data_IF_265915637817
#
_entry.id   IF_265915637817
#
_cell.length_a   1.000
_cell.length_b   1.000
_cell.length_c   1.000
_cell.angle_alpha   90.00
_cell.angle_beta   90.00
_cell.angle_gamma   90.00
#
_symmetry.space_group_name_H-M   'P 1'
#
loop_
_entity.id
_entity.type
_entity.pdbx_description
1 polymer ?
#
# COMPACT_ATOMS: atom_id res chain seq x y z
N UNK A 1 18.36 -72.82 -26.29
CA UNK A 1 17.95 -72.70 -24.28
C UNK A 1 16.60 -72.10 -24.37
N UNK A 2 15.62 -72.59 -24.92
CA UNK A 2 14.94 -73.51 -23.68
C UNK A 2 14.52 -73.32 -22.98
N UNK A 3 12.79 -72.93 -22.48
CA UNK A 3 11.81 -74.30 -23.15
C UNK A 3 10.66 -73.05 -22.58
N UNK A 4 9.68 -73.46 -23.58
CA UNK A 4 8.18 -74.37 -23.90
C UNK A 4 7.04 -74.59 -22.78
N UNK A 5 5.64 -74.12 -23.40
CA UNK A 5 5.09 -74.70 -24.25
C UNK A 5 3.64 -74.40 -24.17
N UNK A 6 2.79 -74.92 -25.03
CA UNK A 6 1.22 -75.36 -25.56
C UNK A 6 0.09 -74.69 -24.73
N UNK A 7 -0.27 -74.12 -25.83
CA UNK A 7 -1.52 -74.21 -27.57
C UNK A 7 -2.33 -74.16 -27.24
N UNK A 8 -3.78 -73.80 -28.71
CA UNK A 8 -3.45 -75.31 -29.80
C UNK A 8 -4.54 -74.44 -30.70
N UNK A 9 -3.79 -74.94 -32.11
CA UNK A 9 -4.53 -74.73 -33.10
C UNK A 9 -5.48 -76.05 -33.59
N UNK A 10 -6.43 -75.82 -34.87
CA UNK A 10 -6.37 -75.33 -36.34
C UNK A 10 -7.93 -74.86 -36.26
N UNK A 11 -8.18 -74.54 -37.91
CA UNK A 11 -9.41 -75.04 -38.90
C UNK A 11 -9.29 -73.95 -39.61
N UNK A 12 -8.90 -73.90 -40.62
CA UNK A 12 -9.30 -74.02 -42.44
C UNK A 12 -10.35 -73.55 -42.41
N UNK A 13 -10.75 -72.09 -43.18
CA UNK A 13 -10.85 -71.66 -44.40
C UNK A 13 -12.55 -72.09 -45.35
N UNK A 14 -12.68 -71.54 -45.84
CA UNK A 14 -13.21 -71.01 -46.87
C UNK A 14 -14.22 -69.95 -47.52
N UNK A 15 -14.63 -69.72 -48.91
CA UNK A 15 -14.98 -68.45 -49.73
C UNK A 15 -15.31 -66.74 -49.22
N UNK A 16 -14.48 -66.11 -50.29
CA UNK A 16 -14.58 -64.86 -50.04
C UNK A 16 -15.95 -64.43 -50.73
N UNK A 17 -16.80 -63.37 -50.16
CA UNK A 17 -17.91 -62.21 -50.55
C UNK A 17 -17.93 -61.03 -50.19
N UNK A 18 -17.56 -59.83 -50.83
CA UNK A 18 -18.08 -58.40 -50.69
C UNK A 18 -18.22 -58.14 -49.06
N UNK A 19 -17.18 -57.44 -48.88
CA UNK A 19 -17.51 -56.16 -48.04
C UNK A 19 -16.30 -55.23 -49.01
N UNK A 20 -17.93 -54.12 -49.66
CA UNK A 20 -16.80 -52.65 -50.11
C UNK A 20 -18.16 -51.57 -49.28
N UNK A 21 -17.40 -50.55 -48.54
CA UNK A 21 -18.50 -49.92 -47.82
C UNK A 21 -18.46 -49.54 -46.30
N UNK A 22 -17.45 -48.29 -45.63
CA UNK A 22 -17.87 -48.07 -44.60
C UNK A 22 -16.84 -47.70 -43.99
N UNK A 23 -15.91 -46.64 -44.89
CA UNK A 23 -14.97 -45.24 -43.82
C UNK A 23 -15.99 -44.55 -42.94
N UNK A 24 -16.23 -45.17 -41.58
CA UNK A 24 -16.18 -44.10 -40.64
C UNK A 24 -15.76 -42.86 -40.45
N UNK A 25 -15.96 -41.86 -41.17
CA UNK A 25 -15.85 -40.27 -41.13
C UNK A 25 -15.93 -39.92 -39.77
N UNK A 26 -15.42 -39.95 -38.88
CA UNK A 26 -15.54 -39.72 -37.30
C UNK A 26 -15.09 -38.07 -37.22
N UNK A 27 -16.27 -37.30 -38.15
CA UNK A 27 -16.15 -36.17 -37.91
C UNK A 27 -16.10 -35.34 -36.54
N UNK A 28 -14.90 -34.52 -36.27
CA UNK A 28 -14.96 -33.90 -35.44
C UNK A 28 -15.86 -32.69 -34.82
N UNK A 29 -16.39 -33.26 -34.05
CA UNK A 29 -17.91 -32.45 -33.32
C UNK A 29 -16.66 -31.22 -32.79
N UNK A 30 -16.81 -30.26 -33.52
CA UNK A 30 -16.14 -29.15 -33.38
C UNK A 30 -17.34 -28.01 -32.75
N UNK A 31 -17.95 -27.98 -31.64
CA UNK A 31 -19.18 -27.25 -31.34
C UNK A 31 -18.50 -25.98 -31.38
N UNK A 32 -19.19 -25.27 -32.75
CA UNK A 32 -19.21 -23.94 -33.07
C UNK A 32 -19.30 -23.14 -31.54
N UNK A 33 -18.42 -22.38 -31.36
CA UNK A 33 -18.46 -21.34 -30.26
C UNK A 33 -19.17 -20.65 -30.94
N UNK A 34 -20.29 -19.28 -30.00
CA UNK A 34 -21.27 -18.61 -30.97
C UNK A 34 -20.69 -17.70 -31.15
N UNK A 35 -21.03 -16.95 -32.81
CA UNK A 35 -19.95 -15.92 -32.76
C UNK A 35 -20.18 -14.60 -32.26
N UNK A 36 -19.02 -13.64 -32.31
CA UNK A 36 -19.30 -12.38 -30.93
C UNK A 36 -20.81 -11.45 -32.25
N UNK A 37 -21.63 -10.95 -31.26
CA UNK A 37 -22.26 -10.23 -31.92
C UNK A 37 -21.87 -8.66 -33.11
N UNK A 38 -21.93 -8.96 -33.73
CA UNK A 38 -21.50 -7.93 -35.18
C UNK A 38 -21.58 -6.50 -34.39
N UNK A 39 -22.62 -6.15 -33.86
CA UNK A 39 -23.02 -4.40 -33.30
C UNK A 39 -21.36 -4.20 -32.34
N UNK A 40 -20.74 -5.20 -31.47
CA UNK A 40 -20.42 -5.57 -30.36
C UNK A 40 -19.09 -5.19 -30.73
N UNK A 41 -18.63 -6.56 -31.95
CA UNK A 41 -16.74 -6.58 -32.58
C UNK A 41 -16.72 -5.35 -33.56
N UNK A 42 -17.73 -5.03 -34.25
CA UNK A 42 -17.72 -3.30 -34.66
C UNK A 42 -17.10 -2.53 -33.36
N UNK A 43 -18.09 -2.18 -32.54
CA UNK A 43 -17.53 -1.17 -31.09
C UNK A 43 -15.91 -2.11 -30.64
N UNK A 44 -15.66 -3.12 -30.79
CA UNK A 44 -14.62 -3.31 -30.01
C UNK A 44 -13.17 -2.89 -31.01
N UNK A 45 -13.48 -2.98 -32.79
CA UNK A 45 -12.25 -2.91 -33.46
C UNK A 45 -12.25 -1.08 -33.54
N UNK A 46 -13.87 -0.31 -33.48
CA UNK A 46 -13.58 1.28 -33.26
C UNK A 46 -12.62 1.26 -31.99
N UNK A 47 -13.09 0.73 -30.70
CA UNK A 47 -11.93 1.15 -29.63
C UNK A 47 -10.18 0.85 -29.58
N UNK A 48 -10.45 -0.35 -30.24
CA UNK A 48 -8.82 -0.55 -30.75
C UNK A 48 -8.03 0.59 -31.80
N UNK A 49 -9.14 0.75 -32.87
CA UNK A 49 -8.47 1.81 -34.00
C UNK A 49 -8.43 3.08 -32.98
N UNK A 50 -9.29 3.91 -32.43
CA UNK A 50 -9.13 5.01 -31.34
C UNK A 50 -7.79 4.73 -30.62
N UNK A 51 -7.85 3.58 -29.89
CA UNK A 51 -6.24 3.00 -29.03
C UNK A 51 -5.19 3.63 -29.66
N UNK A 52 -4.81 3.04 -30.98
CA UNK A 52 -3.89 2.69 -31.86
C UNK A 52 -4.29 2.99 -33.25
N UNK A 53 -4.42 4.02 -33.83
CA UNK A 53 -5.11 3.74 -35.27
C UNK A 53 -3.71 3.75 -36.50
N UNK A 54 -2.60 3.01 -35.73
CA UNK A 54 -1.15 2.90 -36.48
C UNK A 54 -0.92 2.05 -36.74
N UNK A 55 -2.02 0.99 -36.22
CA UNK A 55 -2.07 -0.70 -36.28
C UNK A 55 -4.06 -0.92 -37.42
N UNK A 56 -3.31 -1.63 -38.44
CA UNK A 56 -4.39 -2.06 -39.42
C UNK A 56 -5.34 -3.39 -38.51
N UNK A 57 -5.97 -3.02 -37.29
CA UNK A 57 -6.47 -4.35 -36.41
C UNK A 57 -7.72 -5.20 -37.36
N UNK A 58 -8.28 -5.02 -37.86
CA UNK A 58 -8.94 -5.27 -38.87
C UNK A 58 -8.42 -6.30 -40.17
N UNK A 59 -7.17 -6.20 -40.47
CA UNK A 59 -6.40 -7.07 -41.30
C UNK A 59 -5.53 -8.07 -40.21
N UNK A 60 -4.89 -7.83 -39.48
CA UNK A 60 -4.35 -8.46 -38.16
C UNK A 60 -5.26 -9.34 -37.58
N UNK A 61 -6.32 -9.09 -37.43
CA UNK A 61 -7.30 -9.87 -37.00
C UNK A 61 -8.32 -9.69 -37.43
N UNK A 62 -8.58 -10.55 -38.50
CA UNK A 62 -10.07 -10.25 -39.50
C UNK A 62 -11.08 -11.53 -39.38
N UNK A 63 -10.88 -12.38 -38.27
CA UNK A 63 -11.78 -13.30 -37.75
C UNK A 63 -12.67 -12.49 -37.17
N UNK A 64 -13.32 -13.54 -36.10
CA UNK A 64 -14.07 -13.36 -34.51
C UNK A 64 -13.26 -13.28 -33.62
N UNK A 65 -13.62 -12.00 -33.15
CA UNK A 65 -12.57 -11.48 -31.80
C UNK A 65 -12.99 -12.27 -30.40
N UNK A 66 -14.34 -13.44 -30.41
CA UNK A 66 -14.16 -14.32 -29.38
C UNK A 66 -13.44 -15.22 -29.56
N UNK A 67 -12.67 -15.64 -31.12
CA UNK A 67 -12.25 -16.48 -30.92
C UNK A 67 -10.55 -16.59 -31.63
N UNK A 68 -9.95 -15.23 -31.74
CA UNK A 68 -8.65 -14.81 -32.50
C UNK A 68 -8.03 -13.17 -31.63
N UNK A 69 -9.30 -12.60 -30.74
CA UNK A 69 -8.64 -11.35 -30.62
C UNK A 69 -7.14 -11.07 -29.81
N UNK A 70 -6.59 -10.19 -30.27
CA UNK A 70 -5.38 -9.82 -29.00
C UNK A 70 -5.46 -9.89 -27.67
N UNK A 71 -4.70 -10.42 -26.84
CA UNK A 71 -4.68 -10.97 -25.26
C UNK A 71 -5.19 -9.92 -24.40
N UNK A 72 -5.44 -8.77 -24.56
CA UNK A 72 -5.85 -7.75 -23.49
C UNK A 72 -7.62 -7.72 -24.11
N UNK A 73 -8.28 -8.26 -24.98
CA UNK A 73 -9.51 -8.48 -25.41
C UNK A 73 -9.97 -9.44 -25.22
N UNK A 74 -11.03 -10.00 -24.08
CA UNK A 74 -11.36 -11.33 -23.57
C UNK A 74 -13.06 -11.17 -23.90
N UNK A 75 -13.11 -12.70 -24.10
CA UNK A 75 -14.59 -13.00 -24.45
C UNK A 75 -15.06 -13.69 -23.19
N UNK A 76 -16.72 -13.92 -22.99
CA UNK A 76 -16.84 -15.38 -22.03
C UNK A 76 -18.36 -15.41 -23.16
N UNK A 77 -18.61 -16.74 -22.43
CA UNK A 77 -19.98 -17.54 -22.69
C UNK A 77 -21.61 -17.37 -21.83
N UNK A 78 -22.31 -17.12 -22.00
CA UNK A 78 -23.46 -17.01 -21.42
C UNK A 78 -24.63 -17.71 -21.88
N UNK A 79 -25.04 -18.40 -20.97
CA UNK A 79 -26.37 -19.31 -21.11
C UNK A 79 -27.86 -18.86 -21.31
N UNK A 80 -28.57 -18.59 -22.10
CA UNK A 80 -29.84 -18.42 -21.94
C UNK A 80 -30.85 -18.47 -21.19
N UNK A 81 -30.52 -17.84 -19.59
CA UNK A 81 -31.88 -18.14 -18.99
C UNK A 81 -31.20 -19.09 -17.82
N UNK A 82 -29.61 -19.26 -17.57
CA UNK A 82 -29.20 -19.34 -16.20
C UNK A 82 -28.70 -18.07 -15.33
N UNK A 83 -29.84 -18.10 -14.36
CA UNK A 83 -29.32 -16.86 -12.98
C UNK A 83 -27.69 -17.48 -12.26
N UNK A 84 -26.87 -16.24 -12.29
CA UNK A 84 -25.50 -16.57 -11.69
C UNK A 84 -25.44 -17.45 -10.64
N UNK A 85 -25.38 -18.50 -10.72
CA UNK A 85 -24.75 -19.84 -9.38
C UNK A 85 -24.49 -21.37 -10.44
N UNK A 86 -23.93 -21.75 -11.46
CA UNK A 86 -23.09 -23.04 -11.55
C UNK A 86 -22.64 -22.77 -12.90
N UNK A 87 -21.46 -23.62 -13.27
CA UNK A 87 -21.23 -23.87 -14.10
C UNK A 87 -22.02 -24.66 -15.43
N UNK A 88 -21.63 -24.28 -16.39
CA UNK A 88 -23.15 -25.20 -17.96
C UNK A 88 -22.50 -26.28 -18.03
N UNK A 89 -23.17 -27.62 -17.42
CA UNK A 89 -23.19 -29.47 -18.26
C UNK A 89 -23.42 -28.83 -19.74
N UNK A 90 -23.17 -29.90 -20.37
CA UNK A 90 -22.86 -29.86 -21.80
C UNK A 90 -24.16 -30.13 -22.57
N UNK A 91 -25.31 -28.99 -22.17
CA UNK A 91 -26.41 -30.05 -23.52
C UNK A 91 -27.07 -28.94 -24.04
N UNK A 92 -26.43 -28.93 -25.69
CA UNK A 92 -27.24 -28.20 -26.66
C UNK A 92 -26.73 -26.68 -26.74
N UNK A 93 -26.20 -26.21 -27.70
CA UNK A 93 -25.34 -25.07 -28.12
C UNK A 93 -26.93 -23.95 -28.22
N UNK A 94 -27.99 -24.43 -27.95
CA UNK A 94 -28.89 -23.66 -28.92
C UNK A 94 -29.24 -22.81 -27.29
N UNK A 95 -28.90 -21.25 -27.43
CA UNK A 95 -28.55 -20.43 -26.82
C UNK A 95 -27.72 -19.80 -25.89
N UNK A 96 -26.66 -19.93 -26.27
CA UNK A 96 -24.64 -19.42 -25.92
C UNK A 96 -25.24 -17.86 -26.30
N UNK A 97 -24.90 -17.07 -25.92
CA UNK A 97 -23.93 -15.80 -26.47
C UNK A 97 -22.82 -15.66 -26.35
N UNK A 98 -22.11 -14.72 -26.94
CA UNK A 98 -20.98 -14.55 -26.14
C UNK A 98 -20.43 -12.99 -26.60
N UNK A 99 -19.96 -12.53 -25.34
CA UNK A 99 -19.54 -11.00 -25.04
C UNK A 99 -18.33 -10.73 -24.43
N UNK A 100 -18.19 -9.47 -24.88
CA UNK A 100 -16.44 -8.60 -23.98
C UNK A 100 -16.69 -8.52 -22.59
N UNK A 101 -16.63 -9.62 -22.18
CA UNK A 101 -16.14 -9.30 -20.65
C UNK A 101 -14.71 -8.42 -19.59
N UNK A 102 -13.72 -8.14 -20.71
CA UNK A 102 -12.67 -7.54 -20.07
C UNK A 102 -12.09 -6.98 -21.30
N UNK A 103 -11.46 -5.56 -21.18
CA UNK A 103 -10.77 -4.94 -22.38
C UNK A 103 -9.73 -3.88 -21.56
N UNK A 104 -8.15 -4.36 -21.81
CA UNK A 104 -7.43 -4.77 -21.29
C UNK A 104 -6.23 -3.59 -21.93
N UNK A 105 -5.96 -3.11 -22.26
CA UNK A 105 -4.88 -2.18 -22.93
C UNK A 105 -3.46 -1.40 -22.49
N UNK A 106 -1.91 -1.31 -22.84
CA UNK A 106 -1.03 -1.07 -22.85
C UNK A 106 0.04 -2.13 -22.10
N UNK A 107 1.37 -1.78 -22.28
CA UNK A 107 2.27 -2.68 -21.86
C UNK A 107 2.23 -3.24 -20.29
N UNK A 108 2.26 -4.30 -19.86
CA UNK A 108 2.22 -4.58 -18.02
C UNK A 108 3.47 -5.21 -18.28
N UNK A 109 3.68 -6.05 -19.28
CA UNK A 109 4.81 -7.17 -19.08
C UNK A 109 4.99 -7.82 -20.70
N UNK A 110 5.99 -7.92 -20.89
CA UNK A 110 6.69 -8.40 -22.09
C UNK A 110 6.45 -9.72 -22.43
N UNK A 111 5.58 -10.60 -22.13
CA UNK A 111 5.34 -11.60 -22.17
C UNK A 111 4.23 -12.77 -23.47
N UNK A 112 3.40 -11.11 -23.25
CA UNK A 112 2.53 -11.29 -23.95
C UNK A 112 1.79 -9.77 -24.10
N UNK A 113 2.08 -8.84 -24.55
CA UNK A 113 1.30 -7.34 -24.62
C UNK A 113 -0.18 -7.31 -24.50
N UNK A 114 -1.00 -7.21 -23.90
CA UNK A 114 -2.27 -6.29 -24.15
C UNK A 114 -2.31 -5.20 -25.75
N UNK A 115 -3.15 -4.89 -26.02
CA UNK A 115 -3.26 -3.84 -27.10
C UNK A 115 -2.15 -2.41 -27.14
N UNK A 116 -1.69 -2.33 -27.70
CA UNK A 116 -0.52 -1.31 -27.14
C UNK A 116 -1.10 0.12 -27.62
N UNK A 117 -0.93 0.52 -26.78
CA UNK A 117 -1.40 2.20 -27.02
C UNK A 117 -0.60 3.32 -28.04
N UNK A 118 -0.57 4.07 -28.43
CA UNK A 118 -0.31 5.08 -29.20
C UNK A 118 0.00 6.45 -29.03
N UNK A 119 0.99 7.55 -28.92
CA UNK A 119 0.69 8.80 -28.52
C UNK A 119 -0.44 9.75 -29.25
N UNK A 120 -1.13 9.09 -29.81
CA UNK A 120 -2.76 9.70 -30.23
C UNK A 120 -3.64 9.09 -29.78
N UNK A 121 -3.48 8.06 -28.57
CA UNK A 121 -4.89 7.43 -28.05
C UNK A 121 -5.88 8.12 -27.64
N UNK A 122 -7.19 7.90 -27.97
CA UNK A 122 -8.59 8.56 -27.64
C UNK A 122 -9.76 7.82 -26.89
N UNK A 123 -10.47 8.33 -25.94
CA UNK A 123 -11.26 7.08 -25.15
C UNK A 123 -12.46 8.35 -25.37
N UNK A 124 -13.36 8.11 -26.67
CA UNK A 124 -14.64 8.96 -26.61
C UNK A 124 -15.92 7.87 -25.85
N UNK A 125 -16.39 8.88 -24.87
CA UNK A 125 -17.32 7.68 -23.92
C UNK A 125 -18.59 6.92 -25.17
N UNK A 126 -18.93 7.20 -26.30
CA UNK A 126 -19.34 6.41 -26.83
C UNK A 126 -18.59 5.32 -27.61
N UNK A 127 -17.69 4.90 -27.86
CA UNK A 127 -17.19 3.68 -27.80
C UNK A 127 -17.46 2.74 -26.38
N UNK A 128 -17.90 2.81 -25.08
CA UNK A 128 -17.83 1.61 -24.43
C UNK A 128 -19.47 1.36 -24.44
N UNK A 129 -20.81 2.03 -24.71
CA UNK A 129 -21.88 2.16 -24.86
C UNK A 129 -22.41 0.81 -25.39
N UNK A 130 -21.38 0.16 -26.07
CA UNK A 130 -22.20 -1.53 -26.47
C UNK A 130 -21.74 -2.40 -25.50
N UNK A 131 -20.60 -2.03 -24.60
CA UNK A 131 -20.39 -3.82 -24.27
C UNK A 131 -21.17 -3.66 -22.73
N UNK A 132 -21.94 -4.05 -22.62
CA UNK A 132 -23.06 -4.41 -21.59
C UNK A 132 -22.72 -5.49 -20.83
N UNK A 133 -22.01 -6.22 -21.08
CA UNK A 133 -21.20 -7.58 -20.00
C UNK A 133 -19.65 -7.29 -19.72
N UNK A 134 -19.06 -5.91 -19.76
CA UNK A 134 -18.21 -5.81 -19.71
C UNK A 134 -17.86 -6.17 -17.84
N UNK A 135 -17.26 -6.76 -17.31
CA UNK A 135 -16.37 -6.69 -15.82
C UNK A 135 -15.33 -5.72 -15.41
N UNK A 136 -14.27 -5.84 -17.04
CA UNK A 136 -12.97 -5.01 -16.38
C UNK A 136 -12.95 -3.82 -17.77
N UNK A 137 -12.43 -2.96 -17.53
CA UNK A 137 -11.83 -1.86 -17.78
C UNK A 137 -10.64 -1.63 -17.40
N UNK A 138 -9.24 -1.77 -18.25
CA UNK A 138 -8.00 -1.67 -17.43
C UNK A 138 -7.12 -0.94 -19.08
N UNK A 139 -6.35 0.81 -18.46
CA UNK A 139 -5.68 1.23 -19.55
C UNK A 139 -4.35 1.43 -18.35
N UNK A 140 -3.01 0.95 -18.79
CA UNK A 140 -2.00 1.61 -18.24
C UNK A 140 -1.03 2.62 -19.49
N UNK A 141 -0.12 3.40 -19.31
CA UNK A 141 -0.01 4.74 -20.01
C UNK A 141 -0.57 4.91 -21.24
N UNK A 142 -1.71 4.71 -21.55
CA UNK A 142 -2.23 5.38 -22.50
C UNK A 142 -2.56 6.49 -23.62
N UNK A 143 -2.48 7.19 -22.04
CA UNK A 143 -2.90 8.63 -22.58
C UNK A 143 -1.86 9.58 -21.53
N UNK A 144 -0.75 9.46 -22.64
CA UNK A 144 0.27 10.26 -22.57
C UNK A 144 0.50 11.33 -22.88
N UNK A 145 -0.13 11.62 -24.05
CA UNK A 145 0.34 12.88 -25.01
C UNK A 145 -0.60 14.16 -25.05
N UNK A 146 -1.89 13.52 -25.78
CA UNK A 146 -3.26 13.21 -26.59
C UNK A 146 -3.96 13.71 -25.45
N UNK A 147 -4.66 14.81 -24.48
CA UNK A 147 -5.12 15.23 -23.71
C UNK A 147 -6.89 14.49 -24.10
N UNK A 148 -7.13 13.84 -23.07
CA UNK A 148 -8.47 12.78 -22.92
C UNK A 148 -8.83 13.17 -21.68
N UNK A 149 -10.58 13.55 -21.79
CA UNK A 149 -11.62 13.68 -20.80
C UNK A 149 -11.60 12.22 -20.20
N UNK A 150 -11.59 11.98 -18.61
CA UNK A 150 -12.28 10.68 -18.20
C UNK A 150 -13.72 10.88 -18.65
N UNK A 151 -13.77 9.27 -18.99
CA UNK A 151 -15.32 9.10 -19.79
C UNK A 151 -16.86 8.57 -18.52
N UNK A 152 -17.53 9.07 -18.90
CA UNK A 152 -18.86 9.33 -18.07
C UNK A 152 -19.12 7.29 -18.43
N UNK A 153 -19.00 6.77 -17.08
CA UNK A 153 -18.70 5.30 -16.78
C UNK A 153 -20.43 4.82 -16.89
N UNK A 154 -21.05 5.88 -16.55
CA UNK A 154 -22.55 5.28 -16.40
C UNK A 154 -23.21 4.69 -17.08
N UNK A 155 -22.59 4.45 -18.15
CA UNK A 155 -23.39 3.27 -19.44
C UNK A 155 -22.79 1.86 -19.49
N UNK A 156 -21.72 1.82 -18.74
CA UNK A 156 -21.29 0.23 -18.45
C UNK A 156 -22.13 -0.82 -17.65
N UNK A 157 -23.14 0.10 -16.80
CA UNK A 157 -24.36 -0.98 -16.02
C UNK A 157 -23.73 -1.48 -14.76
N UNK A 158 -24.40 -2.12 -14.81
CA UNK A 158 -24.12 -3.09 -13.03
C UNK A 158 -23.08 -4.21 -13.20
N UNK A 159 -22.36 -4.51 -14.47
CA UNK A 159 -21.78 -5.44 -14.62
C UNK A 159 -20.45 -5.56 -14.69
N UNK A 160 -19.54 -4.58 -14.74
CA UNK A 160 -18.47 -3.54 -14.07
C UNK A 160 -18.24 -3.85 -12.97
N UNK A 161 -16.79 -4.67 -12.74
CA UNK A 161 -16.55 -5.07 -11.63
C UNK A 161 -15.11 -4.38 -10.94
N UNK A 162 -14.48 -4.15 -12.16
CA UNK A 162 -13.16 -3.23 -12.40
C UNK A 162 -12.87 -2.17 -13.08
N UNK A 163 -11.95 -0.99 -12.70
CA UNK A 163 -12.34 0.20 -13.35
C UNK A 163 -10.44 0.56 -12.92
N UNK A 164 -9.65 0.38 -13.96
CA UNK A 164 -8.45 0.58 -13.48
C UNK A 164 -7.63 1.28 -15.14
N UNK A 165 -6.95 2.87 -14.10
CA UNK A 165 -6.75 3.75 -14.87
C UNK A 165 -5.28 4.25 -14.46
N UNK A 166 -4.12 3.80 -14.90
CA UNK A 166 -2.55 3.49 -14.19
C UNK A 166 -1.71 4.20 -15.23
N UNK A 167 -1.02 5.76 -14.16
CA UNK A 167 -0.14 6.34 -15.03
C UNK A 167 -0.56 7.34 -16.44
N UNK A 168 -1.68 7.63 -16.33
CA UNK A 168 -2.53 8.05 -18.16
C UNK A 168 -2.33 9.63 -17.18
N UNK A 169 -1.12 10.26 -18.05
CA UNK A 169 -1.03 11.55 -17.57
C UNK A 169 -2.24 12.62 -18.13
N UNK A 170 -2.13 12.23 -19.03
CA UNK A 170 -2.93 12.91 -19.87
C UNK A 170 -4.33 12.83 -20.02
N UNK A 171 -4.83 12.09 -19.44
CA UNK A 171 -6.23 11.54 -18.69
C UNK A 171 -6.35 12.97 -17.64
N UNK A 172 -7.43 13.54 -17.88
CA UNK A 172 -8.25 14.91 -17.39
C UNK A 172 -9.59 14.77 -16.96
N UNK A 173 -10.22 16.08 -16.37
CA UNK A 173 -11.29 16.10 -15.74
C UNK A 173 -12.04 15.90 -14.62
N UNK A 174 -13.08 15.57 -14.38
CA UNK A 174 -13.62 15.28 -13.53
C UNK A 174 -14.34 13.76 -13.00
N UNK A 175 -14.53 13.44 -11.64
CA UNK A 175 -15.18 11.98 -11.94
C UNK A 175 -16.82 12.79 -11.72
N UNK A 176 -17.57 11.95 -12.56
CA UNK A 176 -19.11 12.40 -12.89
C UNK A 176 -20.02 11.44 -14.03
N UNK A 177 -20.91 11.19 -13.85
CA UNK A 177 -21.89 10.71 -14.22
C UNK A 177 -22.56 9.85 -12.48
N UNK A 178 -23.61 9.21 -12.95
CA UNK A 178 -23.88 8.27 -11.80
C UNK A 178 -23.23 7.02 -11.70
N UNK A 179 -22.01 6.99 -10.98
CA UNK A 179 -21.15 6.14 -10.85
C UNK A 179 -21.53 5.52 -10.01
N UNK A 180 -22.47 5.34 -8.71
CA UNK A 180 -23.01 4.36 -8.35
C UNK A 180 -24.32 3.59 -8.79
N UNK A 181 -24.20 3.86 -9.98
CA UNK A 181 -25.23 2.61 -10.80
C UNK A 181 -23.78 1.43 -10.99
N UNK A 182 -22.65 1.45 -10.37
CA UNK A 182 -21.71 0.55 -11.09
C UNK A 182 -21.86 -0.49 -9.36
N UNK A 183 -23.15 -1.19 -9.32
CA UNK A 183 -23.15 -1.76 -8.24
C UNK A 183 -22.56 -2.98 -8.27
N UNK A 184 -21.85 -3.47 -9.36
CA UNK A 184 -20.72 -5.02 -8.95
C UNK A 184 -19.22 -4.13 -8.41
N UNK A 185 -18.92 -2.85 -8.57
CA UNK A 185 -17.97 -2.38 -8.59
C UNK A 185 -16.78 -3.10 -7.32
N UNK A 186 -15.52 -3.68 -7.51
CA UNK A 186 -14.99 -4.17 -6.42
C UNK A 186 -13.44 -3.64 -6.42
N UNK A 187 -13.25 -3.06 -7.79
CA UNK A 187 -11.87 -2.22 -7.92
C UNK A 187 -12.13 -1.06 -8.52
N UNK A 188 -11.98 0.12 -8.28
CA UNK A 188 -11.79 1.49 -8.49
C UNK A 188 -10.61 1.96 -8.22
N UNK A 189 -9.68 1.59 -9.56
CA UNK A 189 -7.76 2.19 -9.45
C UNK A 189 -7.95 3.02 -10.43
N UNK A 190 -7.73 4.53 -9.95
CA UNK A 190 -7.32 5.73 -10.63
C UNK A 190 -6.01 6.29 -10.50
N UNK A 191 -4.80 5.80 -10.88
CA UNK A 191 -3.49 6.30 -10.37
C UNK A 191 -2.65 7.05 -11.57
N UNK A 192 -2.11 7.99 -10.78
CA UNK A 192 -1.01 9.25 -11.89
C UNK A 192 -1.56 9.86 -13.26
N UNK A 193 -2.80 10.41 -12.90
CA UNK A 193 -3.45 11.18 -13.98
C UNK A 193 -4.13 12.78 -13.56
N UNK A 194 -4.42 13.41 -14.59
CA UNK A 194 -4.97 14.71 -13.96
C UNK A 194 -6.36 14.79 -13.58
N UNK A 195 -6.85 13.90 -13.50
CA UNK A 195 -8.45 14.02 -12.75
C UNK A 195 -8.44 14.84 -11.61
N UNK A 196 -9.33 15.32 -11.77
CA UNK A 196 -9.85 17.02 -10.55
C UNK A 196 -11.13 16.87 -9.44
N UNK A 197 -11.39 17.80 -8.67
CA UNK A 197 -12.62 17.81 -8.60
C UNK A 197 -13.08 16.51 -6.95
N UNK A 198 -14.01 17.41 -6.98
CA UNK A 198 -14.58 16.03 -5.55
C UNK A 198 -14.82 14.96 -6.02
N UNK A 199 -14.94 13.75 -4.97
CA UNK A 199 -15.41 12.60 -5.17
C UNK A 199 -16.96 12.71 -5.36
N UNK A 200 -17.96 12.08 -6.27
CA UNK A 200 -19.26 12.55 -6.41
C UNK A 200 -20.13 11.67 -5.27
N UNK A 201 -21.15 12.02 -4.10
CA UNK A 201 -21.45 11.65 -3.36
C UNK A 201 -22.48 10.04 -3.93
N UNK A 202 -22.22 10.02 -4.82
CA UNK A 202 -22.57 8.61 -6.01
C UNK A 202 -22.01 7.17 -5.54
N UNK A 203 -20.76 7.94 -5.18
CA UNK A 203 -19.71 7.03 -4.13
C UNK A 203 -20.03 5.72 -3.38
N UNK A 204 -21.11 6.55 -2.57
CA UNK A 204 -21.62 6.19 -1.10
C UNK A 204 -22.58 4.92 -1.44
N UNK A 205 -23.06 4.61 -3.18
CA UNK A 205 -23.75 3.42 -3.32
C UNK A 205 -22.83 2.06 -4.01
N UNK A 206 -21.94 2.13 -3.85
CA UNK A 206 -20.88 1.05 -4.27
C UNK A 206 -20.95 0.25 -3.07
N UNK A 207 -21.73 -0.37 -2.97
CA UNK A 207 -21.75 -1.59 -1.70
C UNK A 207 -20.75 -2.30 -1.88
N UNK A 208 -20.18 -2.92 -3.36
CA UNK A 208 -19.52 -3.73 -3.23
C UNK A 208 -18.05 -3.81 -3.23
N UNK A 209 -17.69 -2.40 -2.75
CA UNK A 209 -15.81 -1.35 -3.39
C UNK A 209 -14.98 -2.34 -2.36
N UNK A 210 -14.33 -2.87 -2.22
CA UNK A 210 -12.87 -3.93 -1.94
C UNK A 210 -11.81 -2.77 -2.36
N UNK A 211 -11.23 -2.24 -3.03
CA UNK A 211 -10.46 -1.33 -3.07
C UNK A 211 -10.67 -0.10 -4.14
N UNK A 212 -10.46 1.22 -3.10
CA UNK A 212 -10.28 2.51 -3.58
C UNK A 212 -9.35 3.08 -4.20
N UNK A 213 -8.16 3.12 -4.96
CA UNK A 213 -6.92 4.00 -5.11
C UNK A 213 -7.04 5.30 -5.90
N UNK A 214 -7.20 6.26 -5.91
CA UNK A 214 -7.12 7.56 -6.13
C UNK A 214 -5.85 8.28 -5.96
N UNK A 215 -4.61 7.66 -6.08
CA UNK A 215 -3.35 8.33 -5.88
C UNK A 215 -2.75 9.08 -7.09
N UNK A 216 -2.07 10.12 -6.43
CA UNK A 216 -1.48 10.75 -7.50
C UNK A 216 -2.18 11.92 -8.81
N UNK A 217 -3.50 12.22 -8.10
CA UNK A 217 -4.13 12.81 -8.83
C UNK A 217 -4.27 14.45 -8.76
N UNK A 218 -5.32 15.27 -8.61
CA UNK A 218 -5.97 16.50 -8.56
C UNK A 218 -7.17 16.83 -7.90
N UNK A 219 -7.46 15.72 -7.24
CA UNK A 219 -8.59 15.54 -6.34
C UNK A 219 -9.03 16.58 -5.17
N UNK A 220 -9.85 17.11 -5.13
CA UNK A 220 -10.39 18.02 -4.09
C UNK A 220 -10.94 17.69 -2.99
N UNK A 221 -11.60 18.42 -1.90
CA UNK A 221 -13.12 18.80 -1.61
C UNK A 221 -12.75 17.98 0.29
N UNK A 222 -13.81 17.78 0.70
CA UNK A 222 -14.14 17.07 2.00
C UNK A 222 -14.18 14.86 1.34
N UNK A 223 -13.95 14.05 2.03
CA UNK A 223 -13.76 13.05 1.56
C UNK A 223 -15.04 12.56 2.60
N UNK A 224 -16.27 12.02 2.43
CA UNK A 224 -17.17 11.35 3.07
C UNK A 224 -17.79 10.25 2.69
N UNK A 225 -16.91 9.02 3.03
CA UNK A 225 -17.54 7.36 2.69
C UNK A 225 -18.44 6.94 3.54
N UNK A 226 -19.72 6.26 3.15
CA UNK A 226 -20.21 5.24 4.50
C UNK A 226 -19.19 4.19 4.59
N UNK A 227 -19.74 3.67 5.66
CA UNK A 227 -19.32 2.39 5.75
C UNK A 227 -18.95 0.93 5.06
N UNK A 228 -17.99 0.68 3.69
CA UNK A 228 -18.21 0.28 3.49
C UNK A 228 -17.45 -0.83 3.31
N UNK A 229 -17.94 -1.79 4.33
CA UNK A 229 -18.19 -3.15 4.78
C UNK A 229 -16.96 -3.96 4.53
N UNK A 230 -16.72 -3.99 3.15
CA UNK A 230 -15.62 -5.15 1.97
C UNK A 230 -14.53 -4.28 1.86
N UNK A 231 -14.80 -3.19 2.03
CA UNK A 231 -13.44 -2.16 1.75
C UNK A 231 -12.01 -2.77 2.66
N UNK A 232 -11.12 -3.44 1.45
CA UNK A 232 -9.75 -3.48 2.00
C UNK A 232 -8.46 -2.61 2.24
N UNK A 233 -8.88 -2.04 1.12
CA UNK A 233 -7.82 -1.13 0.48
C UNK A 233 -8.39 0.81 0.00
N UNK A 234 -8.13 1.50 0.70
CA UNK A 234 -8.40 2.45 0.40
C UNK A 234 -7.20 3.34 0.61
N UNK A 235 -6.26 3.97 -0.74
CA UNK A 235 -5.51 5.24 -1.02
C UNK A 235 -5.70 6.28 -1.71
N UNK A 236 -5.78 7.22 -1.08
CA UNK A 236 -5.91 8.44 -1.30
C UNK A 236 -4.80 9.92 -2.00
N UNK A 237 -3.57 8.60 -1.75
CA UNK A 237 -2.35 9.31 -1.61
C UNK A 237 -2.24 10.71 -2.41
N UNK A 238 -1.42 11.39 -2.41
CA UNK A 238 -0.80 12.50 -3.29
C UNK A 238 -2.09 13.51 -4.21
N UNK A 239 -2.41 14.06 -3.44
CA UNK A 239 -4.04 14.82 -3.85
C UNK A 239 -4.22 15.78 -3.45
N UNK A 240 -5.35 16.65 -3.40
CA UNK A 240 -5.29 17.79 -2.55
C UNK A 240 -6.69 18.02 -1.66
N UNK A 241 -7.11 16.82 -0.87
CA UNK A 241 -8.10 16.63 -0.05
C UNK A 241 -8.16 17.26 0.93
N UNK A 242 -9.14 18.04 1.70
CA UNK A 242 -9.26 18.47 3.10
C UNK A 242 -10.11 18.48 3.99
N UNK A 243 -9.95 19.07 5.17
CA UNK A 243 -10.66 18.81 5.66
C UNK A 243 -10.21 17.61 7.04
N UNK A 244 -11.36 17.52 8.16
CA UNK A 244 -11.05 16.19 8.94
C UNK A 244 -11.22 15.14 7.88
N UNK A 245 -10.13 13.86 8.73
CA UNK A 245 -10.71 12.81 8.59
C UNK A 245 -11.93 12.06 8.97
N UNK A 246 -13.05 11.80 8.53
CA UNK A 246 -14.18 11.38 9.03
C UNK A 246 -13.97 10.45 10.41
N UNK A 247 -14.96 10.34 11.12
CA UNK A 247 -14.90 9.31 11.77
C UNK A 247 -15.26 7.96 11.69
N UNK A 248 -16.27 7.90 10.86
CA UNK A 248 -16.53 6.56 10.14
C UNK A 248 -15.78 5.75 9.56
N UNK A 249 -14.51 6.21 9.18
CA UNK A 249 -13.86 5.53 8.70
C UNK A 249 -13.15 3.95 9.63
N UNK A 250 -13.52 4.55 10.73
CA UNK A 250 -12.87 3.29 11.66
C UNK A 250 -14.31 2.25 11.37
N UNK A 251 -15.29 2.62 10.58
CA UNK A 251 -16.00 1.42 10.22
C UNK A 251 -15.57 0.57 9.27
N UNK A 252 -14.55 0.74 8.80
CA UNK A 252 -14.08 0.28 7.87
C UNK A 252 -13.02 -1.62 8.23
N UNK A 253 -13.82 -2.20 9.02
CA UNK A 253 -13.33 -3.49 9.67
C UNK A 253 -12.51 -4.32 8.97
N UNK A 254 -12.43 -4.25 7.61
CA UNK A 254 -11.89 -5.04 6.98
C UNK A 254 -10.15 -5.08 6.14
N UNK A 255 -10.12 -3.44 6.32
CA UNK A 255 -9.07 -2.20 5.84
C UNK A 255 -7.72 -2.86 6.53
N UNK A 256 -6.91 -3.04 5.31
CA UNK A 256 -5.45 -4.11 5.27
C UNK A 256 -4.42 -2.25 5.07
N UNK A 257 -4.98 -1.60 4.01
CA UNK A 257 -4.14 -0.77 3.99
C UNK A 257 -5.27 1.33 4.03
N UNK A 258 -4.87 1.83 4.37
CA UNK A 258 -4.97 3.35 4.90
C UNK A 258 -3.95 4.26 4.28
N UNK A 259 -3.77 5.22 3.37
CA UNK A 259 -3.19 6.32 2.84
C UNK A 259 -3.76 7.16 2.52
N UNK A 260 -3.58 7.83 3.39
CA UNK A 260 -3.93 9.61 3.01
C UNK A 260 -2.75 10.37 2.94
N UNK A 261 -1.53 10.16 2.89
CA UNK A 261 -0.46 11.03 2.53
C UNK A 261 -0.57 11.85 1.58
N UNK A 262 0.62 12.55 1.57
CA UNK A 262 0.16 14.01 0.74
C UNK A 262 -1.00 14.61 0.38
N UNK A 263 -1.51 15.42 1.06
CA UNK A 263 -2.61 15.42 1.19
C UNK A 263 -2.77 17.16 1.86
N UNK A 264 -4.13 17.77 2.64
CA UNK A 264 -4.55 18.83 2.94
C UNK A 264 -5.40 18.32 4.45
N UNK A 265 -5.56 17.46 4.59
CA UNK A 265 -6.32 16.80 5.81
C UNK A 265 -5.62 17.36 6.82
N UNK A 266 -6.86 17.26 7.55
CA UNK A 266 -6.54 18.68 8.26
C UNK A 266 -7.23 18.52 10.71
N UNK A 267 -6.96 19.20 11.64
CA UNK A 267 -7.47 18.66 12.58
C UNK A 267 -6.83 17.67 13.43
N UNK A 268 -7.41 16.96 14.36
CA UNK A 268 -6.78 15.55 15.05
C UNK A 268 -7.06 14.50 14.36
N UNK A 269 -6.33 13.47 14.52
CA UNK A 269 -6.55 12.13 13.80
C UNK A 269 -7.77 11.36 14.86
N UNK A 270 -8.47 10.59 13.80
CA UNK A 270 -9.87 10.04 15.13
C UNK A 270 -9.41 9.20 15.25
N UNK A 271 -9.49 9.01 17.20
CA UNK A 271 -9.52 7.26 17.79
C UNK A 271 -9.98 6.30 16.95
N UNK A 272 -11.49 6.30 16.52
CA UNK A 272 -12.05 5.40 15.75
C UNK A 272 -11.19 4.76 14.83
N UNK A 273 -10.37 5.17 14.64
CA UNK A 273 -9.40 4.20 13.87
C UNK A 273 -8.80 2.96 14.48
N UNK A 274 -8.70 3.02 15.62
CA UNK A 274 -8.71 2.15 16.61
C UNK A 274 -9.33 0.70 16.20
N UNK A 275 -10.57 0.92 15.93
CA UNK A 275 -11.63 -0.43 14.92
C UNK A 275 -10.86 -0.94 14.03
N UNK A 276 -10.08 -0.68 13.53
CA UNK A 276 -9.30 -1.31 12.19
C UNK A 276 -8.32 -2.43 12.57
N UNK A 277 -9.12 -3.27 13.26
CA UNK A 277 -7.87 -4.99 13.95
C UNK A 277 -7.43 -5.23 12.44
N UNK A 278 -7.78 -5.03 11.02
CA UNK A 278 -7.07 -5.76 10.56
C UNK A 278 -5.68 -5.19 9.57
N UNK A 279 -6.15 -3.90 10.46
CA UNK A 279 -4.81 -3.10 9.24
C UNK A 279 -3.27 -3.46 9.40
N UNK A 280 -2.61 -3.32 8.11
CA UNK A 280 -1.57 -4.07 8.01
C UNK A 280 -0.26 -2.36 7.91
N UNK A 281 -1.14 -1.15 7.11
CA UNK A 281 -0.82 -0.53 6.71
C UNK A 281 -1.11 1.09 7.27
N UNK A 282 -0.83 2.27 7.56
CA UNK A 282 -1.30 3.28 7.71
C UNK A 282 -0.52 4.36 7.35
N UNK A 283 -0.41 5.12 6.13
CA UNK A 283 0.00 6.05 6.09
C UNK A 283 -0.43 7.48 6.10
N UNK A 284 0.11 8.94 6.99
CA UNK A 284 -0.78 9.92 7.04
C UNK A 284 -0.21 10.95 6.80
N UNK A 285 1.04 10.49 6.41
CA UNK A 285 2.31 11.66 6.43
C UNK A 285 1.76 12.94 5.55
N UNK A 286 2.61 14.02 5.57
CA UNK A 286 2.73 15.25 4.89
C UNK A 286 0.92 15.75 4.31
N UNK A 287 0.47 15.77 5.82
CA UNK A 287 -1.03 16.45 6.09
C UNK A 287 -0.92 17.83 6.69
N UNK A 288 -2.22 18.20 7.12
CA UNK A 288 -2.16 19.17 7.91
C UNK A 288 -2.63 19.10 9.57
N UNK A 289 -2.10 17.37 9.76
CA UNK A 289 -2.62 16.97 11.58
C UNK A 289 -1.90 17.75 11.98
N UNK A 290 -3.28 18.19 13.65
CA UNK A 290 -2.13 18.74 14.55
C UNK A 290 -2.84 18.26 16.10
N UNK A 291 -2.40 18.79 16.81
CA UNK A 291 -2.60 19.31 18.47
C UNK A 291 -3.05 17.64 19.02
N UNK A 292 -2.75 16.27 18.21
CA UNK A 292 -2.99 15.49 18.79
C UNK A 292 -2.12 14.46 19.48
N UNK A 293 -0.70 15.02 19.21
CA UNK A 293 0.54 13.96 19.56
C UNK A 293 0.80 12.54 19.00
N UNK A 294 0.98 11.49 18.91
CA UNK A 294 1.25 10.60 18.19
C UNK A 294 0.39 9.85 18.90
N UNK A 295 -0.92 9.00 18.04
CA UNK A 295 -1.81 8.60 18.62
C UNK A 295 -1.43 7.18 19.37
N UNK A 296 -1.96 7.08 20.88
CA UNK A 296 -1.87 6.13 21.54
C UNK A 296 -2.68 4.70 21.25
N UNK A 297 -3.95 5.02 20.33
CA UNK A 297 -4.14 4.12 19.72
C UNK A 297 -3.92 3.07 18.66
N UNK A 298 -2.52 3.69 18.25
CA UNK A 298 -1.41 2.91 17.11
C UNK A 298 -1.29 1.20 17.42
N UNK A 299 -1.10 1.12 19.15
CA UNK A 299 -0.55 -0.32 19.80
C UNK A 299 -2.45 -0.89 19.97
N UNK A 300 -3.23 -0.37 19.87
CA UNK A 300 -4.79 -1.42 19.25
C UNK A 300 -4.79 -2.11 18.15
N UNK A 301 -3.99 -1.92 17.52
CA UNK A 301 -3.75 -2.41 16.06
C UNK A 301 -3.19 -3.77 15.74
N UNK A 302 -3.21 -4.70 15.95
CA UNK A 302 -2.66 -6.07 16.01
C UNK A 302 -2.01 -7.12 15.15
N UNK A 303 -2.15 -6.07 13.83
CA UNK A 303 -1.60 -6.75 12.71
C UNK A 303 -0.93 -5.42 12.21
N UNK A 304 -0.63 -4.13 12.46
CA UNK A 304 0.18 -3.11 12.02
C UNK A 304 1.36 -3.37 12.02
N UNK A 305 2.16 -3.63 10.75
CA UNK A 305 3.40 -3.95 9.81
C UNK A 305 4.21 -2.41 9.54
N UNK A 306 2.95 -1.09 9.25
CA UNK A 306 3.92 -0.23 8.89
C UNK A 306 2.80 1.21 9.08
N UNK A 307 3.73 2.08 9.63
CA UNK A 307 2.98 3.58 10.22
C UNK A 307 3.59 4.44 10.11
N UNK A 308 3.14 5.40 9.30
CA UNK A 308 3.99 6.50 8.84
C UNK A 308 3.03 7.98 8.90
N UNK A 309 3.51 9.01 9.88
CA UNK A 309 2.86 10.44 10.43
C UNK A 309 3.88 11.54 10.41
N UNK A 310 4.91 11.28 9.55
CA UNK A 310 6.14 12.53 9.27
C UNK A 310 5.47 13.39 8.11
N UNK A 311 5.67 14.62 9.18
CA UNK A 311 5.50 15.94 8.24
C UNK A 311 4.26 16.32 8.60
N UNK A 312 3.29 15.83 9.79
CA UNK A 312 2.39 16.45 10.69
C UNK A 312 2.75 17.14 11.85
N UNK A 313 2.27 18.41 12.00
CA UNK A 313 3.05 18.99 13.29
C UNK A 313 1.77 18.24 14.12
N UNK A 314 2.02 17.38 15.13
CA UNK A 314 1.57 16.67 15.89
C UNK A 314 1.81 17.49 17.56
N UNK A 315 3.03 17.41 17.63
CA UNK A 315 4.37 17.91 18.98
C UNK A 315 3.80 16.44 19.66
N UNK A 316 4.10 17.07 20.92
CA UNK A 316 3.95 16.39 21.96
C UNK A 316 5.15 15.41 22.01
N UNK A 317 5.14 14.73 23.29
CA UNK A 317 6.15 13.20 23.54
C UNK A 317 5.51 12.04 22.75
N UNK A 318 6.70 11.12 22.30
CA UNK A 318 6.47 9.92 21.82
C UNK A 318 6.24 9.00 23.12
N UNK A 319 4.61 8.13 22.67
CA UNK A 319 4.47 8.14 24.25
C UNK A 319 4.59 6.30 24.23
N UNK A 320 4.69 5.96 25.64
CA UNK A 320 5.01 4.50 26.17
C UNK A 320 3.66 3.58 25.51
N UNK A 321 3.76 2.89 24.62
CA UNK A 321 2.81 2.28 24.09
C UNK A 321 3.40 1.26 23.58
N UNK A 322 4.78 1.02 22.91
CA UNK A 322 5.57 0.07 21.85
C UNK A 322 5.14 -1.61 22.31
N UNK A 323 4.90 -1.88 23.79
CA UNK A 323 4.92 -3.09 24.26
C UNK A 323 4.86 -4.14 23.90
N UNK A 324 3.83 -3.79 22.40
CA UNK A 324 2.88 -5.17 21.53
C UNK A 324 2.85 -4.91 20.57
N UNK A 325 3.67 -3.94 19.63
CA UNK A 325 4.21 -3.80 18.30
C UNK A 325 5.27 -4.53 18.15
N UNK A 326 5.78 -5.78 18.08
CA UNK A 326 6.94 -6.14 17.87
C UNK A 326 6.73 -7.19 16.44
N UNK A 327 5.46 -6.72 16.04
CA UNK A 327 5.33 -7.21 14.33
C UNK A 327 5.44 -5.88 13.29
N UNK A 328 5.85 -4.64 14.20
CA UNK A 328 6.14 -3.26 13.08
C UNK A 328 7.27 -3.89 12.62
N UNK A 329 7.11 -3.50 10.93
CA UNK A 329 8.34 -3.63 10.41
C UNK A 329 8.98 -1.78 9.61
N UNK A 330 7.99 -1.15 9.85
CA UNK A 330 8.44 0.05 9.61
C UNK A 330 7.67 1.27 10.70
N UNK A 331 8.38 2.54 10.63
CA UNK A 331 7.74 3.89 12.12
C UNK A 331 8.90 4.97 11.11
N UNK A 332 7.57 5.78 10.60
CA UNK A 332 8.16 7.20 10.06
C UNK A 332 7.28 8.38 11.23
N UNK A 333 8.08 9.20 11.82
CA UNK A 333 7.60 9.99 12.81
C UNK A 333 8.71 11.66 12.29
N UNK A 334 8.74 11.74 11.11
CA UNK A 334 10.29 12.69 11.05
C UNK A 334 9.59 13.70 10.68
N UNK A 335 10.26 15.26 11.01
CA UNK A 335 9.48 15.74 10.92
C UNK A 335 8.07 16.62 11.53
N UNK A 336 7.90 16.60 13.12
CA UNK A 336 6.75 16.50 13.68
C UNK A 336 6.18 17.59 14.74
N UNK A 337 7.51 17.92 15.32
CA UNK A 337 7.94 18.93 16.21
C UNK A 337 7.30 17.97 17.50
N UNK A 338 8.17 16.70 17.36
CA UNK A 338 8.43 15.92 18.51
C UNK A 338 8.76 16.33 19.72
N UNK A 339 8.50 16.25 21.02
CA UNK A 339 9.44 16.30 22.39
C UNK A 339 9.95 15.61 23.27
N UNK A 340 10.49 15.70 24.43
CA UNK A 340 11.08 14.99 25.44
C UNK A 340 11.64 14.16 24.78
N UNK A 341 11.68 12.40 25.47
CA UNK A 341 12.86 11.48 25.11
C UNK A 341 12.07 10.70 24.37
N UNK A 342 13.59 9.64 23.61
CA UNK A 342 13.06 8.73 23.25
C UNK A 342 12.79 7.70 24.04
N UNK A 343 11.34 6.27 23.72
CA UNK A 343 10.92 5.71 24.98
C UNK A 343 12.16 4.64 24.88
N UNK A 344 12.71 3.85 26.04
CA UNK A 344 13.20 2.66 26.28
C UNK A 344 12.21 1.60 25.57
N UNK A 345 10.94 1.38 25.87
CA UNK A 345 10.52 0.34 25.23
C UNK A 345 10.34 0.20 23.48
N UNK A 346 10.70 1.27 23.21
CA UNK A 346 11.05 1.19 21.44
C UNK A 346 12.28 0.09 21.45
N UNK A 347 12.95 0.61 21.68
CA UNK A 347 14.38 -0.41 21.69
C UNK A 347 14.59 -1.67 22.47
N UNK A 348 13.70 -1.90 23.29
CA UNK A 348 13.08 -3.57 23.58
C UNK A 348 12.03 -4.29 23.07
N UNK A 349 10.61 -3.28 22.00
CA UNK A 349 10.26 -4.42 21.80
C UNK A 349 9.94 -4.34 20.15
N UNK A 350 10.47 -3.15 19.42
CA UNK A 350 10.53 -2.85 18.27
C UNK A 350 11.57 -3.64 17.36
N UNK A 351 11.75 -5.27 17.81
CA UNK A 351 13.07 -6.00 17.06
C UNK A 351 12.92 -6.35 15.74
N UNK A 352 12.13 -6.46 15.26
CA UNK A 352 11.88 -6.21 14.11
C UNK A 352 11.51 -5.51 12.96
N UNK A 353 11.79 -4.02 13.55
CA UNK A 353 11.77 -3.06 12.73
C UNK A 353 12.83 -3.11 11.61
N UNK A 354 12.56 -2.42 10.70
CA UNK A 354 13.47 -2.17 9.00
C UNK A 354 13.83 -0.78 8.98
N UNK A 355 12.57 0.11 9.12
CA UNK A 355 13.13 1.48 9.14
C UNK A 355 12.41 2.32 10.71
N UNK A 356 13.11 2.91 10.57
CA UNK A 356 12.73 4.34 12.18
C UNK A 356 12.94 5.60 11.67
N UNK A 357 12.37 6.04 11.34
CA UNK A 357 12.86 7.58 11.34
C UNK A 357 11.84 8.13 12.80
N UNK A 358 12.92 9.17 13.11
CA UNK A 358 12.89 9.93 14.55
C UNK A 358 13.44 11.52 14.15
N UNK A 359 13.98 11.86 12.98
CA UNK A 359 14.43 13.16 12.28
C UNK A 359 13.89 14.18 12.49
N UNK A 360 14.36 15.78 12.27
CA UNK A 360 13.91 16.78 12.67
C UNK A 360 12.44 17.04 13.41
N UNK A 361 12.96 16.64 14.91
CA UNK A 361 12.28 16.84 15.98
C UNK A 361 13.39 17.49 16.78
N UNK A 362 12.01 17.73 17.71
CA UNK A 362 12.90 18.24 19.41
C UNK A 362 12.97 17.42 19.93
N UNK A 363 13.35 16.43 19.74
CA UNK A 363 13.62 15.28 20.90
C UNK A 363 15.43 15.41 21.50
N UNK A 364 14.81 15.03 22.96
CA UNK A 364 16.02 15.43 23.83
C UNK A 364 16.42 13.72 24.87
N UNK A 365 17.23 14.15 25.97
CA UNK A 365 18.21 13.14 26.28
C UNK A 365 18.88 12.33 25.74
N UNK A 366 19.20 10.87 25.70
CA UNK A 366 20.10 9.92 25.53
C UNK A 366 19.09 9.43 24.49
N UNK A 367 20.30 8.43 23.31
CA UNK A 367 20.04 7.36 22.38
C UNK A 367 19.50 6.27 23.37
N UNK A 368 18.70 5.36 23.69
CA UNK A 368 18.44 4.44 24.44
C UNK A 368 19.14 3.26 24.19
N UNK A 369 20.42 2.34 25.03
CA UNK A 369 21.30 1.72 24.90
C UNK A 369 20.66 -0.04 24.11
N UNK A 370 19.44 0.15 24.42
CA UNK A 370 18.58 -1.29 23.79
C UNK A 370 18.24 -0.82 22.39
N UNK A 371 18.38 0.27 22.01
CA UNK A 371 18.77 0.67 20.31
C UNK A 371 19.54 -0.23 19.72
N UNK A 372 20.97 0.00 20.61
CA UNK A 372 22.07 -0.85 19.75
C UNK A 372 21.89 -2.48 19.74
N UNK A 373 20.35 -2.88 19.74
CA UNK A 373 20.53 -4.13 19.63
C UNK A 373 19.04 -4.41 18.54
N UNK A 374 18.47 -3.39 17.79
CA UNK A 374 17.79 -3.60 17.03
C UNK A 374 18.48 -4.42 15.62
N UNK A 375 17.96 -5.64 15.78
CA UNK A 375 18.73 -6.39 14.36
C UNK A 375 18.27 -6.43 13.36
N UNK A 376 17.17 -5.88 12.75
CA UNK A 376 16.68 -6.12 11.58
C UNK A 376 16.53 -4.44 10.99
N UNK A 377 17.25 -3.58 11.79
CA UNK A 377 17.24 -2.45 10.87
C UNK A 377 18.17 -2.23 9.97
N UNK A 378 17.11 -1.99 8.88
CA UNK A 378 18.28 -0.88 7.73
C UNK A 378 18.26 0.38 7.55
N UNK A 379 17.43 1.01 8.23
CA UNK A 379 17.63 2.50 7.98
C UNK A 379 17.25 3.24 9.71
N UNK A 380 17.84 3.92 10.12
CA UNK A 380 17.98 4.29 11.58
C UNK A 380 18.06 5.87 11.41
N UNK A 381 17.29 6.74 11.85
CA UNK A 381 17.80 8.29 11.16
C UNK A 381 17.32 8.92 12.44
N UNK A 382 18.19 9.79 13.11
CA UNK A 382 17.30 10.34 14.29
C UNK A 382 18.00 12.11 14.29
N UNK A 383 18.36 12.23 12.55
CA UNK A 383 19.24 13.77 12.77
C UNK A 383 18.36 14.51 12.87
N UNK A 384 19.23 15.86 13.80
CA UNK A 384 18.56 17.21 13.48
C UNK A 384 17.22 17.39 14.89
N UNK A 385 17.96 16.73 15.61
CA UNK A 385 16.94 16.48 17.34
C UNK A 385 18.39 17.31 18.05
N UNK A 386 17.68 17.50 19.41
CA UNK A 386 18.86 17.88 20.42
C UNK A 386 19.22 16.57 21.41
N UNK A 387 19.65 15.26 20.73
CA UNK A 387 20.02 13.96 21.04
C UNK A 387 21.23 14.62 21.76
N UNK A 388 21.69 13.67 23.18
CA UNK A 388 22.56 14.23 23.59
C UNK A 388 23.99 12.89 24.40
N UNK A 389 24.91 13.14 24.41
CA UNK A 389 25.34 11.55 25.64
C UNK A 389 26.52 10.86 24.16
N UNK A 390 26.51 9.36 24.92
CA UNK A 390 27.21 8.56 24.32
C UNK A 390 26.32 7.59 23.20
N UNK A 391 26.36 7.39 21.98
CA UNK A 391 25.57 6.53 21.19
C UNK A 391 25.54 5.13 21.60
N UNK A 392 24.94 4.20 21.86
CA UNK A 392 24.70 2.86 21.94
C UNK A 392 25.25 1.89 20.76
N UNK A 393 25.87 2.74 19.55
CA UNK A 393 25.67 1.47 18.92
C UNK A 393 27.16 1.00 18.27
N UNK A 394 27.24 -0.65 18.18
CA UNK A 394 28.81 -1.14 18.30
C UNK A 394 28.96 -0.84 16.53
N UNK A 395 30.58 -0.93 16.97
CA UNK A 395 30.97 -0.80 15.20
C UNK A 395 30.37 -1.71 14.21
N UNK A 396 30.48 -3.40 14.33
CA UNK A 396 29.33 -3.89 13.74
C UNK A 396 27.88 -3.80 13.45
N UNK A 397 26.91 -2.90 14.40
CA UNK A 397 25.94 -2.52 14.02
C UNK A 397 26.06 -1.41 12.98
N UNK A 398 27.04 -0.68 13.47
CA UNK A 398 27.30 0.86 12.52
C UNK A 398 27.41 0.12 11.08
N UNK A 399 28.84 -0.71 10.40
CA UNK A 399 29.07 -1.26 9.89
C UNK A 399 27.79 -2.15 8.54
N UNK A 400 26.69 -2.34 9.51
CA UNK A 400 25.37 -2.93 9.22
C UNK A 400 24.91 -2.17 8.47
N UNK A 401 24.47 -0.99 9.13
CA UNK A 401 23.27 0.14 8.53
C UNK A 401 23.79 1.00 8.13
N UNK A 402 25.27 1.05 7.64
CA UNK A 402 26.25 1.96 6.48
C UNK A 402 25.76 3.20 7.06
N UNK A 403 25.60 4.27 5.92
CA UNK A 403 25.38 5.43 5.35
C UNK A 403 23.57 5.49 5.90
N UNK A 404 22.88 4.75 5.70
CA UNK A 404 21.34 4.77 6.91
C UNK A 404 21.44 5.19 7.95
N UNK A 405 22.39 4.76 8.97
CA UNK A 405 22.29 5.20 10.06
C UNK A 405 22.81 6.80 10.21
N UNK A 406 21.81 7.37 10.13
CA UNK A 406 21.87 9.09 10.52
C UNK A 406 21.85 9.83 11.62
N UNK A 407 22.40 10.49 12.01
CA UNK A 407 22.44 10.85 13.68
C UNK A 407 23.13 12.69 13.79
N UNK A 408 23.37 13.08 11.79
CA UNK A 408 23.49 14.62 11.74
C UNK A 408 22.77 15.25 12.67
N UNK A 409 23.45 16.60 12.75
CA UNK A 409 22.69 17.78 13.55
C UNK A 409 22.46 17.49 14.84
N UNK A 410 22.93 16.43 15.93
CA UNK A 410 22.84 16.42 16.93
C UNK A 410 24.12 17.01 17.81
N UNK A 411 24.25 18.41 18.51
CA UNK A 411 25.90 18.71 18.31
C UNK A 411 26.08 18.01 19.47
N UNK A 412 25.70 17.00 20.69
CA UNK A 412 25.94 16.52 21.71
C UNK A 412 26.08 14.96 22.18
N UNK A 413 25.94 14.21 20.47
CA UNK A 413 26.24 13.09 20.28
C UNK A 413 27.81 12.97 20.57
N UNK A 414 27.99 11.66 21.14
CA UNK A 414 29.73 11.20 21.11
C UNK A 414 29.68 9.98 20.89
N UNK A 415 30.66 9.21 20.50
CA UNK A 415 31.21 7.94 20.52
C UNK A 415 32.58 8.03 21.85
N UNK A 416 32.14 6.88 22.15
CA UNK A 416 33.09 5.99 23.37
C UNK A 416 34.14 5.56 22.56
N UNK A 417 35.31 5.55 23.30
CA UNK A 417 37.31 5.50 22.61
C UNK A 417 37.05 4.22 21.63
N UNK A 418 36.76 2.84 22.20
CA UNK A 418 36.20 1.89 21.27
C UNK A 418 35.95 1.97 20.54
N UNK A 419 34.74 3.31 19.89
CA UNK A 419 33.90 3.26 18.58
C UNK A 419 34.50 4.02 17.85
N UNK A 420 35.79 4.41 18.11
CA UNK A 420 36.73 5.25 17.22
C UNK A 420 37.22 4.69 16.30
N UNK A 421 37.51 3.54 15.90
CA UNK A 421 38.40 2.78 14.70
C UNK A 421 38.30 3.30 13.77
N UNK A 422 39.47 3.38 12.86
CA UNK A 422 39.63 4.23 11.50
C UNK A 422 39.18 3.39 10.45
N UNK A 423 38.37 2.58 10.39
CA UNK A 423 37.22 2.16 9.51
C UNK A 423 35.97 2.52 9.19
N UNK A 424 35.42 3.26 10.44
CA UNK A 424 33.97 3.71 10.83
C UNK A 424 33.19 5.08 9.78
N UNK A 425 32.61 4.58 8.39
CA UNK A 425 32.22 5.68 7.70
C UNK A 425 30.54 6.08 7.91
N UNK A 426 30.15 6.76 7.32
CA UNK A 426 28.86 7.32 7.73
C UNK A 426 28.55 8.35 8.96
N UNK A 427 27.70 8.42 9.74
CA UNK A 427 27.51 9.48 10.55
C UNK A 427 28.35 9.01 11.88
N UNK A 428 28.62 8.41 12.34
CA UNK A 428 29.34 7.86 13.67
C UNK A 428 30.85 8.33 13.45
N UNK A 429 31.53 8.25 12.52
CA UNK A 429 32.57 8.75 11.72
C UNK A 429 32.75 10.27 12.58
N UNK A 430 31.60 10.97 12.09
CA UNK A 430 31.86 12.57 12.12
C UNK A 430 31.57 12.67 13.76
N UNK A 431 31.24 12.32 14.38
CA UNK A 431 30.98 12.34 15.97
C UNK A 431 32.14 12.78 17.03
N UNK A 432 32.17 13.44 18.02
CA UNK A 432 33.23 13.56 18.76
C UNK A 432 33.64 12.27 20.33
N UNK A 433 34.41 12.20 20.44
CA UNK A 433 34.99 11.20 21.48
C UNK A 433 33.99 12.03 22.80
N UNK A 434 33.34 11.53 23.42
CA UNK A 434 32.68 11.81 25.04
C UNK A 434 33.35 12.15 25.75
N UNK A 435 33.93 13.51 26.04
CA UNK A 435 34.42 13.58 27.30
C UNK A 435 34.22 12.70 28.19
N UNK A 436 35.27 12.27 28.87
CA UNK A 436 35.54 11.78 30.12
C UNK A 436 34.79 12.73 30.86
N UNK A 437 34.00 12.26 32.36
CA UNK A 437 33.86 12.83 33.54
C UNK A 437 34.71 13.44 34.15
N UNK A 438 35.21 14.69 34.58
CA UNK A 438 36.17 14.88 35.06
C UNK A 438 36.63 14.35 36.39
N UNK A 439 37.74 13.40 36.61
CA UNK A 439 37.47 13.23 38.13
C UNK A 439 37.52 14.18 38.92
N UNK A 440 36.68 13.99 39.82
CA UNK A 440 35.93 15.10 41.41
C UNK A 440 37.57 15.52 41.50
N UNK A 441 37.77 16.88 40.89
CA UNK A 441 38.59 17.73 42.21
C UNK A 441 38.80 17.38 43.09
N UNK A 442 40.26 17.03 43.84
CA UNK A 442 40.50 16.84 45.27
C UNK A 442 39.92 17.62 46.01
N UNK A 443 39.11 17.56 47.03
CA UNK A 443 38.64 18.21 47.64
C UNK A 443 39.69 18.64 49.26
N UNK A 444 40.17 20.00 49.09
CA UNK A 444 41.05 20.08 50.14
C UNK A 444 40.50 19.63 51.43
N UNK A 445 40.54 18.64 52.40
CA UNK A 445 40.46 18.42 53.93
C UNK A 445 41.22 19.27 54.77
N UNK A 446 40.58 20.14 56.01
CA UNK A 446 40.75 21.16 56.31
C UNK A 446 42.44 21.65 56.87
N UNK A 447 42.96 22.73 56.45
CA UNK A 447 44.13 23.25 57.51
C UNK A 447 42.95 23.63 59.17
N UNK A 448 43.34 22.81 59.99
CA UNK A 448 43.06 23.09 61.60
C UNK A 448 43.77 24.03 62.12
N UNK A 449 43.50 24.66 63.18
CA UNK A 449 44.04 25.46 64.17
C UNK A 449 43.87 27.03 64.18
N UNK A 450 44.16 27.76 65.17
CA UNK A 450 43.28 28.39 65.60
C UNK A 450 42.96 29.85 66.23
N UNK A 451 41.85 30.03 66.14
CA UNK A 451 41.79 32.10 66.98
C UNK A 451 40.94 31.76 67.67
N UNK A 452 41.28 32.25 69.15
CA UNK A 452 40.28 32.21 70.09
C UNK A 452 39.32 33.63 69.90
N UNK A 453 38.63 34.28 70.21
CA UNK A 453 38.32 35.69 71.19
C UNK A 453 36.84 35.38 71.75
N UNK A 454 36.24 35.53 73.06
CA UNK A 454 35.60 35.30 74.11
C UNK A 454 34.54 36.47 73.53
N UNK A 455 32.97 36.04 73.85
CA UNK A 455 32.68 36.73 74.70
C UNK A 455 31.10 36.12 75.29
N UNK A 456 30.87 35.88 76.47
CA UNK A 456 29.67 35.63 77.13
C UNK A 456 28.62 36.34 76.62
N UNK A 457 27.38 35.96 76.69
CA UNK A 457 26.71 35.41 77.93
C UNK A 457 25.20 34.62 77.44
N UNK A 458 24.90 34.06 78.75
CA UNK A 458 24.22 32.92 78.62
C UNK A 458 22.55 33.54 78.76
N UNK A 459 21.93 32.43 78.61
CA UNK A 459 20.34 32.18 79.35
C UNK A 459 20.06 30.54 79.27
N UNK A 460 19.89 29.92 79.85
CA UNK A 460 19.33 28.60 80.47
C UNK A 460 17.87 28.28 80.11
N UNK A 461 17.29 27.31 79.60
CA UNK A 461 16.74 26.23 80.22
C UNK A 461 16.32 24.97 79.78
N UNK A 462 16.86 23.73 80.39
CA UNK A 462 15.96 22.63 80.63
C UNK A 462 14.82 22.03 79.31
N UNK A 463 14.68 20.87 78.66
CA UNK A 463 14.18 19.84 78.52
C UNK A 463 14.39 18.77 77.57
N UNK A 464 14.05 17.41 78.62
CA UNK A 464 14.12 16.71 77.95
C UNK A 464 12.48 16.24 77.39
N UNK A 465 12.45 15.35 76.72
CA UNK A 465 12.27 13.51 76.32
C UNK A 465 12.20 13.50 74.68
N UNK A 466 12.61 12.45 74.23
CA UNK A 466 11.83 11.18 74.37
C UNK A 466 12.71 9.86 73.64
N UNK A 467 12.35 8.49 73.85
CA UNK A 467 13.07 8.13 73.29
C UNK A 467 11.93 7.27 72.07
N UNK A 468 12.73 6.69 70.97
CA UNK A 468 12.68 5.31 69.93
C UNK A 468 10.78 4.63 70.29
N UNK A 469 10.38 5.07 69.35
CA UNK A 469 9.96 3.18 68.68
C UNK A 469 10.51 3.83 67.17
#
# INVERSE_FOLDING_TARGET
>A
MATSSSDSSPYFSFFSLCVMGMILFSAPFVASQPPLGSPEQEAVYRLLESINPDIHWRSVFPDDLCSTAPHGVVCDFFAAGEDNSSSPTFASAAGVTSHITELNFGYVSDYSPNPPCSPKSALHPSLLTHFTHLRKLFFYQCFTETNVSFPDLSSLGSTLEEVVFVDNPALFGSLKGNIGNLKSLRRFVLTGTNVSGEIPAEFRDLFNIEQVTLSRNKLTGKVDFPAFRKLRVLDLSQNEFSGAVPGNFGNFTQLLKLDLSHNRFSGEIPESLRALKELEFLDLSYNKFSESGVPAFISELPRLKEVYLSGNILGGEIPEIWKDMGAVLAIGLSGMGLVGKIPVSMGVHLRNVNYLGLDNNRLEGTVPEEFGALEFVNELNLENNNLSGKVPFSPKFATKVGEKLKLHGNPHLCVGEGQKSAKLSGSLGKLKLCSQPYPPKPVPLPNATPKLQHSSTALMIIGALCLLI
#
